data_IF_998460014837
#
_entry.id   IF_998460014837
#
_cell.length_a   1.000
_cell.length_b   1.000
_cell.length_c   1.000
_cell.angle_alpha   90.00
_cell.angle_beta   90.00
_cell.angle_gamma   90.00
#
_symmetry.space_group_name_H-M   'P 1'
#
loop_
_entity.id
_entity.type
_entity.pdbx_description
1 polymer ?
#
# COMPACT_ATOMS: atom_id res chain seq x y z
N UNK A 1 -17.53 -4.44 -55.70
CA UNK A 1 -18.39 -4.38 -54.19
C UNK A 1 -18.51 -4.84 -53.11
N UNK A 2 -19.50 -5.89 -53.62
CA UNK A 2 -19.90 -6.71 -52.11
C UNK A 2 -18.64 -7.15 -51.20
N UNK A 3 -17.39 -8.08 -51.68
CA UNK A 3 -16.10 -8.40 -51.05
C UNK A 3 -15.29 -7.26 -50.35
N UNK A 4 -15.12 -5.76 -50.67
CA UNK A 4 -15.06 -4.75 -50.07
C UNK A 4 -16.18 -4.32 -49.25
N UNK A 5 -17.18 -4.17 -49.28
CA UNK A 5 -17.99 -3.98 -48.35
C UNK A 5 -18.09 -5.17 -47.07
N UNK A 6 -17.70 -5.93 -47.41
CA UNK A 6 -17.92 -7.44 -46.44
C UNK A 6 -16.75 -7.08 -45.51
N UNK A 7 -15.22 -6.96 -45.79
CA UNK A 7 -14.04 -6.32 -45.63
C UNK A 7 -14.44 -5.09 -44.26
N UNK A 8 -14.67 -3.83 -45.01
CA UNK A 8 -14.91 -3.25 -44.26
C UNK A 8 -15.80 -3.43 -42.88
N UNK A 9 -16.78 -3.98 -43.38
CA UNK A 9 -18.18 -4.52 -41.99
C UNK A 9 -17.08 -5.07 -41.20
N UNK A 10 -16.47 -6.31 -41.71
CA UNK A 10 -15.58 -6.94 -40.92
C UNK A 10 -14.21 -6.47 -40.16
N UNK A 11 -13.87 -5.06 -40.33
CA UNK A 11 -12.88 -4.67 -39.92
C UNK A 11 -13.95 -3.38 -38.90
N UNK A 12 -14.38 -2.84 -39.03
CA UNK A 12 -15.68 -2.44 -38.13
C UNK A 12 -15.91 -2.77 -36.67
N UNK A 13 -16.06 -3.86 -37.27
CA UNK A 13 -16.76 -5.47 -35.84
C UNK A 13 -15.61 -5.57 -35.41
N UNK A 14 -14.10 -6.04 -35.61
CA UNK A 14 -13.33 -5.56 -35.22
C UNK A 14 -12.54 -4.80 -34.10
N UNK A 15 -12.84 -3.34 -34.84
CA UNK A 15 -12.82 -1.94 -34.53
C UNK A 15 -13.02 -1.93 -33.09
N UNK A 16 -14.86 -2.18 -33.53
CA UNK A 16 -15.64 -1.98 -32.39
C UNK A 16 -15.81 -2.98 -30.91
N UNK A 17 -15.01 -4.46 -31.39
CA UNK A 17 -15.08 -5.56 -30.24
C UNK A 17 -13.42 -4.92 -29.52
N UNK A 18 -12.34 -4.22 -30.06
CA UNK A 18 -11.09 -3.55 -29.33
C UNK A 18 -11.65 -2.56 -28.47
N UNK A 19 -12.33 -1.69 -28.64
CA UNK A 19 -13.08 -0.52 -28.52
C UNK A 19 -13.55 -0.93 -27.34
N UNK A 20 -14.59 -1.80 -27.43
CA UNK A 20 -15.27 -2.47 -26.12
C UNK A 20 -14.32 -3.24 -25.19
N UNK A 21 -13.08 -3.51 -25.37
CA UNK A 21 -12.11 -4.36 -24.58
C UNK A 21 -11.81 -3.39 -23.72
N UNK A 22 -10.88 -2.70 -24.65
CA UNK A 22 -10.02 -1.12 -23.93
C UNK A 22 -11.20 -0.80 -23.03
N UNK A 23 -12.03 -0.18 -23.37
CA UNK A 23 -13.33 0.43 -22.49
C UNK A 23 -13.87 0.45 -21.39
N UNK A 24 -13.83 -1.04 -21.44
CA UNK A 24 -15.11 -1.57 -20.48
C UNK A 24 -14.05 -2.98 -19.60
N UNK A 25 -13.01 -2.97 -19.52
CA UNK A 25 -11.91 -3.41 -18.62
C UNK A 25 -11.73 -3.14 -17.42
N UNK A 26 -11.94 -3.79 -16.42
CA UNK A 26 -11.74 -3.35 -14.96
C UNK A 26 -10.54 -2.88 -14.68
N UNK A 27 -10.02 -1.90 -14.77
CA UNK A 27 -8.46 -0.97 -14.29
C UNK A 27 -7.74 -2.47 -13.36
N UNK A 28 -6.31 -2.24 -14.19
CA UNK A 28 -5.93 -2.97 -12.73
C UNK A 28 -5.23 -2.16 -11.42
N UNK A 29 -5.23 -2.85 -10.51
CA UNK A 29 -5.47 -2.68 -9.06
C UNK A 29 -3.43 -2.10 -8.95
N UNK A 30 -3.76 -0.89 -8.41
CA UNK A 30 -2.26 -0.27 -8.30
C UNK A 30 -1.29 -1.14 -7.46
N UNK A 31 0.07 -0.94 -8.17
CA UNK A 31 1.14 -1.80 -7.12
C UNK A 31 1.72 -1.05 -5.97
N UNK A 32 1.67 -1.42 -5.14
CA UNK A 32 2.57 -1.08 -3.75
C UNK A 32 3.38 -1.81 -3.28
N UNK A 33 4.59 -0.90 -3.18
CA UNK A 33 5.82 -1.55 -2.86
C UNK A 33 6.08 -0.73 -1.59
N UNK A 34 6.73 -1.58 -0.61
CA UNK A 34 7.44 -0.85 0.39
C UNK A 34 8.91 -0.99 -0.03
N UNK A 35 9.52 0.58 0.18
CA UNK A 35 10.46 0.88 -0.29
C UNK A 35 12.03 0.88 0.76
N UNK A 36 11.28 1.56 2.00
CA UNK A 36 12.39 1.71 3.05
C UNK A 36 11.11 1.07 3.87
N UNK A 37 11.84 0.52 5.30
CA UNK A 37 11.56 1.13 7.00
C UNK A 37 12.92 1.14 7.67
N UNK A 38 12.36 2.17 8.65
CA UNK A 38 13.60 2.92 9.78
C UNK A 38 12.65 2.87 10.66
N UNK A 39 13.36 2.48 11.84
CA UNK A 39 13.09 2.93 13.28
C UNK A 39 13.50 4.38 13.71
N UNK A 40 13.22 4.99 14.65
CA UNK A 40 14.04 5.72 15.23
C UNK A 40 13.48 6.22 16.74
N UNK A 41 14.83 6.94 17.40
CA UNK A 41 14.04 7.58 18.69
C UNK A 41 13.65 6.52 19.54
N UNK A 42 13.99 4.83 19.29
CA UNK A 42 13.75 4.17 20.62
C UNK A 42 14.18 4.05 22.22
N UNK A 43 13.21 4.55 22.60
CA UNK A 43 13.17 4.16 24.36
C UNK A 43 12.86 3.17 24.67
N UNK A 44 13.82 2.31 25.15
CA UNK A 44 13.43 1.45 26.12
C UNK A 44 13.41 1.45 27.63
N UNK A 45 12.39 1.80 28.12
CA UNK A 45 12.46 1.51 29.66
C UNK A 45 11.80 -0.13 29.91
N UNK A 46 12.27 -0.56 31.38
CA UNK A 46 11.88 -1.66 31.71
C UNK A 46 10.59 -2.27 31.62
N UNK A 47 9.83 -1.53 31.16
CA UNK A 47 7.94 -2.15 31.40
C UNK A 47 8.06 -0.97 29.71
N UNK A 48 8.35 -0.34 28.79
CA UNK A 48 7.66 0.31 27.56
C UNK A 48 8.72 0.55 26.49
N UNK A 49 7.92 0.67 25.60
CA UNK A 49 8.77 0.76 24.09
C UNK A 49 8.07 1.59 23.73
N UNK A 50 9.07 3.10 23.44
CA UNK A 50 8.29 4.09 22.54
C UNK A 50 9.29 4.12 21.30
N UNK A 51 8.42 5.09 20.38
CA UNK A 51 9.69 5.44 19.05
C UNK A 51 9.09 5.54 18.22
N UNK A 52 9.68 5.85 16.86
CA UNK A 52 8.85 6.40 15.70
C UNK A 52 9.55 5.21 14.15
N UNK A 53 8.35 5.02 13.55
CA UNK A 53 8.58 3.87 12.87
C UNK A 53 8.38 5.03 11.63
N UNK A 54 9.44 4.89 10.57
CA UNK A 54 9.51 5.72 9.04
C UNK A 54 8.68 4.54 8.18
N UNK A 55 8.28 4.90 7.80
CA UNK A 55 7.89 3.73 6.33
C UNK A 55 7.58 4.53 5.11
N UNK A 56 8.26 3.91 3.64
CA UNK A 56 8.23 5.05 2.69
C UNK A 56 7.54 3.54 1.92
N UNK A 57 6.69 3.83 1.49
CA UNK A 57 5.91 3.29 -0.15
C UNK A 57 6.35 3.58 -1.46
N UNK A 58 5.96 3.04 -2.48
CA UNK A 58 5.97 3.76 -3.65
C UNK A 58 4.66 2.75 -3.92
N UNK A 59 3.75 3.71 -4.77
CA UNK A 59 2.30 3.41 -5.09
C UNK A 59 2.88 3.84 -6.83
N UNK A 60 2.43 2.68 -7.83
CA UNK A 60 2.77 2.67 -9.17
C UNK A 60 1.08 2.29 -9.69
N UNK A 61 0.67 3.33 -10.44
CA UNK A 61 -0.55 3.40 -11.03
C UNK A 61 -0.18 2.83 -12.94
N UNK A 62 -0.14 1.52 -13.12
CA UNK A 62 0.20 0.72 -14.01
C UNK A 62 -0.90 0.77 -15.54
N UNK A 63 -2.07 1.85 -14.87
CA UNK A 63 -3.30 2.07 -16.16
C UNK A 63 -2.74 2.88 -16.95
N UNK A 64 -2.67 2.67 -18.42
CA UNK A 64 -2.21 3.69 -19.50
C UNK A 64 -3.49 4.81 -19.43
N UNK A 65 -5.11 4.66 -18.86
CA UNK A 65 -5.61 5.44 -19.53
C UNK A 65 -6.56 6.05 -18.49
N UNK A 66 -6.63 5.35 -17.16
CA UNK A 66 -7.00 5.51 -15.68
C UNK A 66 -6.43 5.70 -14.40
N UNK A 67 -7.02 7.06 -14.56
CA UNK A 67 -6.47 7.88 -12.99
C UNK A 67 -7.38 6.83 -12.41
N UNK A 68 -6.79 7.14 -10.53
CA UNK A 68 -7.15 7.05 -9.29
C UNK A 68 -7.23 8.30 -8.31
N UNK A 69 -8.12 8.14 -7.43
CA UNK A 69 -8.63 8.86 -6.44
C UNK A 69 -8.70 7.96 -5.14
N UNK A 70 -7.92 8.21 -4.32
CA UNK A 70 -7.27 7.28 -2.83
C UNK A 70 -8.68 7.87 -2.27
N UNK A 71 -9.38 7.39 -1.00
CA UNK A 71 -9.78 8.04 0.35
C UNK A 71 -8.63 7.78 1.12
N UNK A 72 -8.61 8.71 2.64
CA UNK A 72 -7.54 8.17 3.21
C UNK A 72 -7.04 6.95 3.46
N UNK A 73 -5.82 7.20 3.67
CA UNK A 73 -5.09 5.70 3.79
C UNK A 73 -4.61 4.95 4.93
N UNK A 74 -4.99 3.89 5.79
CA UNK A 74 -4.83 4.17 7.11
C UNK A 74 -3.74 3.07 7.32
N UNK A 75 -3.03 3.06 7.78
CA UNK A 75 -1.59 2.26 7.71
C UNK A 75 -1.45 1.51 9.41
N UNK A 76 -1.47 0.64 9.27
CA UNK A 76 -1.49 -0.20 11.04
C UNK A 76 -0.38 -1.03 11.06
N UNK A 77 0.52 -1.39 11.79
CA UNK A 77 1.37 -1.89 12.26
C UNK A 77 0.97 -2.96 13.39
N UNK A 78 1.46 -4.20 13.47
CA UNK A 78 1.14 -5.64 14.33
C UNK A 78 2.33 -6.20 14.33
N UNK A 79 2.47 -6.73 15.58
CA UNK A 79 3.22 -7.85 16.20
C UNK A 79 2.36 -9.09 16.58
N UNK A 80 2.07 -10.29 15.53
CA UNK A 80 1.71 -10.80 15.69
C UNK A 80 -0.24 -10.36 15.49
N UNK A 81 -0.99 -10.87 16.80
CA UNK A 81 -2.45 -10.31 16.46
C UNK A 81 -2.56 -9.29 17.45
N UNK A 82 -1.36 -8.67 17.74
CA UNK A 82 -1.63 -7.34 18.57
C UNK A 82 -1.33 -5.75 17.47
N UNK A 83 -1.92 -4.70 17.51
CA UNK A 83 -1.94 -3.75 16.92
C UNK A 83 -0.81 -2.75 17.98
N UNK A 84 0.00 -2.28 17.07
CA UNK A 84 1.43 -1.19 17.91
C UNK A 84 1.13 -0.23 17.66
N UNK A 85 0.83 0.18 16.34
CA UNK A 85 0.25 1.68 16.21
C UNK A 85 -0.46 1.85 14.53
N UNK A 86 -1.26 2.72 14.70
CA UNK A 86 -2.18 3.15 13.41
C UNK A 86 -1.56 4.66 13.21
N UNK A 87 -1.72 5.26 12.07
CA UNK A 87 -0.83 6.42 11.09
C UNK A 87 -2.06 6.65 9.94
N UNK A 88 -2.20 7.74 9.50
CA UNK A 88 -3.35 8.02 8.26
C UNK A 88 -2.31 8.88 7.18
N UNK A 89 -2.67 8.80 6.46
CA UNK A 89 -2.42 9.90 5.25
C UNK A 89 -3.56 10.18 4.36
N UNK A 90 -3.14 11.41 4.21
CA UNK A 90 -4.63 12.15 3.84
C UNK A 90 -5.42 11.76 1.80
N UNK A 91 -6.08 11.91 1.87
CA UNK A 91 -6.66 11.04 0.18
C UNK A 91 -6.18 12.18 -0.79
N UNK A 92 -5.44 11.27 -1.25
CA UNK A 92 -4.96 11.93 -2.68
C UNK A 92 -4.99 11.37 -4.31
N UNK A 93 -4.53 11.63 -5.22
CA UNK A 93 -4.79 11.89 -6.41
C UNK A 93 -3.67 11.34 -7.46
N UNK A 94 -3.78 10.56 -8.10
CA UNK A 94 -3.06 9.45 -9.09
C UNK A 94 -3.46 9.65 -9.94
N UNK A 95 -2.32 10.05 -10.99
CA UNK A 95 -2.75 10.02 -13.06
C UNK A 95 -1.76 8.19 -13.20
N UNK A 96 -2.58 8.18 -14.59
CA UNK A 96 -2.32 6.77 -15.24
C UNK A 96 -0.34 7.11 -15.25
N UNK A 97 -0.23 5.92 -15.57
CA UNK A 97 1.31 5.62 -15.41
C UNK A 97 2.33 6.36 -14.34
N UNK A 98 1.65 7.02 -13.10
CA UNK A 98 1.98 7.64 -12.64
C UNK A 98 2.42 6.87 -10.84
N UNK A 99 3.92 7.06 -10.44
CA UNK A 99 4.64 6.23 -9.45
C UNK A 99 4.54 7.77 -8.25
N UNK A 100 3.62 7.51 -7.07
CA UNK A 100 4.31 8.23 -5.89
C UNK A 100 4.52 7.77 -5.20
N UNK A 101 5.45 8.43 -4.02
CA UNK A 101 5.84 7.81 -2.31
C UNK A 101 4.97 8.50 -1.84
N UNK A 102 4.35 7.72 -0.84
CA UNK A 102 4.10 8.09 0.36
C UNK A 102 4.73 7.70 1.29
N UNK A 103 4.94 8.70 2.56
CA UNK A 103 5.65 8.29 3.89
C UNK A 103 4.66 8.37 4.90
N UNK A 104 5.13 7.73 5.68
CA UNK A 104 4.55 7.80 7.16
C UNK A 104 5.43 7.15 8.05
N UNK A 105 4.75 7.87 9.56
CA UNK A 105 5.71 8.05 10.17
C UNK A 105 4.09 7.86 10.91
N UNK A 106 4.46 6.43 11.91
CA UNK A 106 3.99 5.78 12.75
C UNK A 106 4.84 6.22 14.29
N UNK A 107 4.14 6.69 15.83
CA UNK A 107 4.12 6.52 16.46
C UNK A 107 4.16 5.60 17.42
N UNK A 108 5.24 4.79 17.86
CA UNK A 108 4.79 3.45 18.90
C UNK A 108 4.42 4.06 20.45
N UNK A 109 3.11 4.77 20.52
CA UNK A 109 2.89 4.74 22.03
C UNK A 109 3.87 3.89 22.92
N UNK A 110 3.80 4.33 24.43
CA UNK A 110 4.65 3.61 25.03
C UNK A 110 3.49 2.52 25.63
N UNK A 111 3.39 1.24 24.91
CA UNK A 111 3.09 0.02 25.35
C UNK A 111 3.33 -1.01 26.09
N UNK A 112 2.85 -1.36 27.40
CA UNK A 112 2.92 -2.18 28.74
C UNK A 112 3.48 -3.59 28.31
N UNK A 113 3.77 -3.63 26.99
CA UNK A 113 4.05 -4.58 26.73
C UNK A 113 5.95 -5.39 26.76
N UNK A 114 6.50 -4.30 26.82
CA UNK A 114 8.58 -4.44 27.00
C UNK A 114 8.35 -5.60 27.74
N UNK A 115 7.91 -6.01 28.28
CA UNK A 115 8.36 -7.42 29.62
C UNK A 115 7.77 -8.32 28.43
N UNK A 116 7.26 -8.97 27.86
CA UNK A 116 6.55 -9.87 26.86
C UNK A 116 7.65 -9.62 25.57
N UNK A 117 7.63 -8.43 25.11
CA UNK A 117 8.77 -8.29 24.06
C UNK A 117 10.32 -8.30 24.29
N UNK A 118 10.48 -8.22 25.42
CA UNK A 118 12.02 -8.08 26.10
C UNK A 118 12.31 -9.72 26.64
N UNK A 119 11.90 -10.92 26.77
CA UNK A 119 11.75 -11.54 26.72
C UNK A 119 11.85 -12.78 25.52
N UNK A 120 11.70 -12.13 24.29
CA UNK A 120 11.33 -12.78 23.21
C UNK A 120 12.84 -11.69 22.63
N UNK A 121 13.49 -10.83 22.52
CA UNK A 121 13.81 -10.70 22.12
C UNK A 121 15.73 -10.40 22.43
N UNK A 122 16.40 -11.40 22.08
CA UNK A 122 17.69 -11.28 21.87
C UNK A 122 18.48 -9.64 21.63
N UNK A 123 19.36 -9.34 21.88
CA UNK A 123 20.16 -8.66 21.82
C UNK A 123 20.42 -8.19 20.21
N UNK A 124 20.41 -8.91 19.23
CA UNK A 124 20.34 -8.48 17.77
C UNK A 124 18.98 -9.65 16.96
N UNK A 125 18.11 -9.36 17.68
CA UNK A 125 16.85 -10.08 16.63
C UNK A 125 16.02 -9.50 15.56
N UNK A 126 16.10 -9.65 14.82
CA UNK A 126 15.31 -9.51 13.59
C UNK A 126 13.85 -9.72 13.98
N UNK A 127 12.92 -8.61 14.23
CA UNK A 127 11.96 -9.32 14.71
C UNK A 127 10.74 -8.65 13.61
N UNK A 128 9.85 -9.60 13.01
CA UNK A 128 8.66 -9.98 11.99
C UNK A 128 7.35 -8.87 12.14
N UNK A 129 7.66 -7.71 11.38
CA UNK A 129 5.77 -6.91 11.88
C UNK A 129 5.15 -7.22 10.69
N UNK A 130 4.15 -6.87 10.89
CA UNK A 130 2.72 -7.21 10.00
C UNK A 130 2.37 -5.42 9.35
N UNK A 131 2.53 -5.18 8.60
CA UNK A 131 2.51 -3.64 8.24
C UNK A 131 0.79 -3.99 6.96
N UNK A 132 -0.35 -2.98 7.43
CA UNK A 132 -1.77 -3.16 7.11
C UNK A 132 -2.04 -1.95 6.62
N UNK A 133 -2.14 -1.76 5.21
CA UNK A 133 -2.98 -1.08 4.52
C UNK A 133 -4.46 -1.10 4.06
N UNK A 134 -5.72 0.04 4.55
CA UNK A 134 -6.74 0.02 3.87
C UNK A 134 -7.21 1.12 3.70
N UNK A 135 -7.89 1.51 2.46
CA UNK A 135 -8.24 2.30 1.36
C UNK A 135 -8.88 2.13 0.55
N UNK A 136 -9.85 2.91 0.40
CA UNK A 136 -10.67 2.58 -1.08
C UNK A 136 -10.17 3.53 -2.02
N UNK A 137 -10.44 3.48 -3.28
CA UNK A 137 -9.71 3.82 -4.40
C UNK A 137 -11.29 3.93 -5.67
N UNK A 138 -11.17 4.82 -6.01
CA UNK A 138 -12.48 5.25 -6.44
C UNK A 138 -11.74 5.51 -8.08
N UNK A 139 -12.31 5.03 -9.68
CA UNK A 139 -11.92 5.62 -10.59
C UNK A 139 -12.78 5.93 -11.65
N UNK A 140 -12.83 6.34 -12.29
CA UNK A 140 -13.73 7.21 -13.31
C UNK A 140 -12.85 6.61 -14.78
N UNK A 141 -13.55 5.81 -15.25
CA UNK A 141 -13.48 5.24 -17.03
C UNK A 141 -14.77 4.92 -17.13
N UNK A 142 -16.00 5.88 -18.24
CA UNK A 142 -17.18 5.11 -18.56
C UNK A 142 -18.34 5.25 -17.50
N UNK A 143 -18.11 4.43 -16.43
CA UNK A 143 -18.81 4.76 -15.02
C UNK A 143 -18.05 4.69 -13.91
N UNK A 144 -18.41 5.78 -12.83
CA UNK A 144 -17.89 5.97 -11.49
C UNK A 144 -17.49 4.67 -10.64
N UNK A 145 -16.42 3.84 -10.47
CA UNK A 145 -16.40 2.39 -9.30
C UNK A 145 -15.03 2.79 -8.09
N UNK A 146 -15.79 2.26 -7.20
CA UNK A 146 -14.72 2.21 -5.99
C UNK A 146 -14.72 1.00 -5.57
N UNK A 147 -13.83 0.48 -4.81
CA UNK A 147 -13.45 -0.91 -4.06
C UNK A 147 -12.40 -0.38 -2.73
N UNK A 148 -12.51 -1.36 -2.08
CA UNK A 148 -11.65 -1.23 -1.00
C UNK A 148 -10.74 -2.08 -0.97
N UNK A 149 -9.27 -1.43 -0.80
CA UNK A 149 -8.21 -2.08 -1.40
C UNK A 149 -7.16 -2.27 0.44
N UNK A 150 -7.41 -3.57 0.63
CA UNK A 150 -6.38 -4.15 1.73
C UNK A 150 -4.89 -4.35 1.12
N UNK A 151 -3.85 -3.98 1.43
CA UNK A 151 -2.65 -4.60 1.39
C UNK A 151 -1.91 -4.78 2.47
N UNK A 152 -1.36 -5.83 2.98
CA UNK A 152 -0.71 -6.78 3.78
C UNK A 152 0.82 -7.11 3.69
N UNK A 153 1.95 -6.11 4.21
CA UNK A 153 2.87 -6.66 3.97
C UNK A 153 3.46 -7.49 5.34
N UNK A 154 3.41 -8.82 5.07
CA UNK A 154 3.61 -9.78 6.03
C UNK A 154 5.12 -9.88 6.39
N UNK A 155 5.52 -9.96 7.68
CA UNK A 155 6.95 -10.86 7.86
C UNK A 155 8.16 -9.54 7.51
N UNK A 156 7.85 -8.42 7.58
CA UNK A 156 8.91 -7.28 7.05
C UNK A 156 10.14 -7.47 8.65
N UNK A 157 11.31 -7.62 8.29
CA UNK A 157 12.16 -7.77 9.10
C UNK A 157 12.75 -6.40 9.51
N UNK A 158 12.85 -6.24 10.99
CA UNK A 158 13.28 -4.75 10.84
C UNK A 158 14.51 -4.97 11.69
N UNK A 159 15.88 -4.68 11.48
CA UNK A 159 16.65 -4.75 12.34
C UNK A 159 16.51 -3.21 13.41
N UNK A 160 16.96 -4.15 14.44
CA UNK A 160 16.61 -3.21 15.61
C UNK A 160 18.12 -2.78 16.13
N UNK A 161 18.74 -2.02 15.75
CA UNK A 161 20.07 -1.28 16.58
C UNK A 161 19.97 -0.69 17.88
N UNK A 162 20.42 -1.55 18.93
CA UNK A 162 19.88 -1.00 20.00
C UNK A 162 21.42 -0.57 20.37
N UNK A 163 21.66 0.96 20.11
CA UNK A 163 22.75 1.48 20.82
C UNK A 163 22.77 1.72 22.47
N UNK A 164 23.13 1.09 23.18
CA UNK A 164 23.35 1.28 24.59
C UNK A 164 24.39 2.44 24.82
N UNK A 165 23.34 3.17 25.65
CA UNK A 165 24.43 4.49 26.17
C UNK A 165 24.31 4.09 27.82
#
# INVERSE_FOLDING_TARGET
MAKEMAVCFVLGLILAAVFIVIFFSPPELPHITLVSLSVSRLNFTSYHISGYVDMQFQVLNANLLTDFSYGDVYCSMYHGKRRLATTMFPAFFQRATETKPINFTLYLAPVTTARELRKELPPYSFEEFDVKRDTFIKWRFGSSSSKSVRVSCNEVPVGLVVMAR
#
